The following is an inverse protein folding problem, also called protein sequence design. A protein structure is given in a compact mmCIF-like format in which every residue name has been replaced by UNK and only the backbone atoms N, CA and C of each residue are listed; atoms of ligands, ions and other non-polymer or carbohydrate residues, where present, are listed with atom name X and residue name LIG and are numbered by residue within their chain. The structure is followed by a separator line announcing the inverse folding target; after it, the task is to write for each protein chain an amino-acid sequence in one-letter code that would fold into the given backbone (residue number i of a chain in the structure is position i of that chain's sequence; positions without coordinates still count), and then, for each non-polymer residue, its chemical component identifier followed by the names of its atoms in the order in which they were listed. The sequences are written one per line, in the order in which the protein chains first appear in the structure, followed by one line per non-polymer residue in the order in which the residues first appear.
data_IF_394007809516
#
_entry.id   IF_394007809516
#
_cell.length_a   1.000
_cell.length_b   1.000
_cell.length_c   1.000
_cell.angle_alpha   90.00
_cell.angle_beta   90.00
_cell.angle_gamma   90.00
#
_symmetry.space_group_name_H-M   'P 1'
#
loop_
_entity.id
_entity.type
_entity.pdbx_description
1 polymer ?
#
# COMPACT_ATOMS: atom_id res chain seq x y z
N UNK A 1 -14.52 -48.50 -75.17
CA UNK A 1 -15.09 -47.42 -74.35
C UNK A 1 -15.80 -48.26 -73.65
N UNK A 2 -15.50 -47.79 -71.99
CA UNK A 2 -15.85 -47.93 -70.99
C UNK A 2 -14.94 -47.67 -70.19
N UNK A 3 -15.14 -47.08 -68.68
CA UNK A 3 -14.49 -46.06 -68.13
C UNK A 3 -14.15 -47.19 -66.61
N UNK A 4 -13.31 -46.49 -65.94
CA UNK A 4 -12.40 -46.52 -64.84
C UNK A 4 -12.81 -47.11 -63.45
N UNK A 5 -12.53 -48.12 -62.76
CA UNK A 5 -13.01 -48.85 -61.60
C UNK A 5 -11.58 -48.18 -60.32
N UNK A 6 -12.33 -46.86 -59.76
CA UNK A 6 -11.52 -46.92 -58.32
C UNK A 6 -11.75 -47.32 -57.29
N UNK A 7 -10.68 -47.75 -56.66
CA UNK A 7 -10.73 -48.62 -55.57
C UNK A 7 -10.67 -47.74 -54.11
N UNK A 8 -11.30 -47.74 -52.98
CA UNK A 8 -11.13 -47.69 -51.38
C UNK A 8 -10.83 -46.50 -50.67
N UNK A 9 -11.78 -46.91 -49.96
CA UNK A 9 -11.91 -45.91 -48.60
C UNK A 9 -10.74 -45.76 -47.90
N UNK A 10 -10.60 -44.58 -46.54
CA UNK A 10 -9.65 -45.00 -45.71
C UNK A 10 -8.14 -44.09 -45.79
N UNK A 11 -8.41 -42.59 -44.96
CA UNK A 11 -7.98 -42.78 -43.79
C UNK A 11 -8.86 -41.14 -43.47
N UNK A 12 -9.76 -40.77 -42.63
CA UNK A 12 -9.41 -39.54 -42.20
C UNK A 12 -8.29 -39.50 -40.82
N UNK A 13 -6.90 -39.06 -41.14
CA UNK A 13 -6.48 -38.69 -39.92
C UNK A 13 -6.85 -37.45 -38.96
N UNK A 14 -7.44 -37.80 -37.59
CA UNK A 14 -7.79 -37.15 -37.02
C UNK A 14 -6.20 -36.76 -36.96
N UNK A 15 -6.42 -35.12 -36.05
CA UNK A 15 -4.65 -35.05 -35.75
C UNK A 15 -4.38 -35.68 -34.37
N UNK A 16 -3.69 -35.87 -34.09
CA UNK A 16 -3.29 -36.58 -32.55
C UNK A 16 -4.04 -35.82 -31.79
N UNK A 17 -4.53 -36.54 -30.61
CA UNK A 17 -4.95 -35.96 -29.26
C UNK A 17 -3.85 -35.80 -28.79
N UNK A 18 -3.63 -34.52 -28.98
CA UNK A 18 -2.43 -33.90 -28.00
C UNK A 18 -2.90 -32.91 -27.11
N UNK A 19 -4.61 -32.91 -26.74
CA UNK A 19 -4.83 -31.87 -26.06
C UNK A 19 -4.95 -32.14 -24.31
N UNK A 20 -4.81 -33.36 -23.66
CA UNK A 20 -4.67 -33.50 -22.47
C UNK A 20 -3.74 -32.75 -21.69
N UNK A 21 -2.12 -33.37 -21.75
CA UNK A 21 -1.38 -32.36 -21.14
C UNK A 21 -1.24 -30.56 -21.25
N UNK A 22 -1.61 -30.65 -22.75
CA UNK A 22 -1.85 -29.06 -22.25
C UNK A 22 -2.97 -28.12 -21.96
N UNK A 23 -4.11 -29.06 -21.52
CA UNK A 23 -5.51 -28.60 -20.51
C UNK A 23 -4.93 -28.29 -19.79
N UNK A 24 -4.20 -29.61 -18.92
CA UNK A 24 -3.96 -29.21 -17.76
C UNK A 24 -2.44 -28.09 -17.12
N UNK A 25 -1.99 -27.62 -18.43
CA UNK A 25 -0.95 -26.71 -18.49
C UNK A 25 -1.43 -25.10 -18.41
N UNK A 26 -2.56 -25.41 -19.34
CA UNK A 26 -3.28 -23.94 -19.22
C UNK A 26 -4.12 -23.51 -17.80
N UNK A 27 -4.40 -24.58 -17.06
CA UNK A 27 -5.11 -24.62 -15.93
C UNK A 27 -4.30 -24.51 -14.76
N UNK A 28 -3.14 -24.81 -15.12
CA UNK A 28 -1.96 -24.57 -13.93
C UNK A 28 -1.13 -23.06 -14.06
N UNK A 29 -1.09 -22.49 -15.39
CA UNK A 29 -0.67 -21.47 -15.51
C UNK A 29 -1.37 -20.21 -15.32
N UNK A 30 -3.19 -20.62 -15.73
CA UNK A 30 -4.01 -19.37 -14.89
C UNK A 30 -4.33 -19.52 -13.82
N UNK A 31 -3.95 -20.88 -13.07
CA UNK A 31 -3.98 -20.15 -11.30
C UNK A 31 -2.33 -19.56 -11.00
N UNK A 32 -1.49 -20.16 -11.81
CA UNK A 32 -0.72 -19.06 -11.33
C UNK A 32 -0.51 -17.54 -11.07
N UNK A 33 -0.83 -17.11 -12.22
CA UNK A 33 -1.73 -15.39 -13.08
C UNK A 33 -2.43 -15.06 -11.84
N UNK A 34 -3.82 -16.20 -11.66
CA UNK A 34 -4.60 -15.74 -10.60
C UNK A 34 -3.91 -15.24 -9.36
N UNK A 35 -2.63 -16.22 -8.79
CA UNK A 35 -2.39 -15.72 -7.52
C UNK A 35 -1.43 -14.81 -7.71
N UNK A 36 -0.50 -14.78 -8.91
CA UNK A 36 0.40 -13.35 -8.72
C UNK A 36 -0.83 -12.39 -8.76
N UNK A 37 -1.81 -11.80 -9.50
CA UNK A 37 -2.61 -11.28 -9.68
C UNK A 37 -2.91 -10.53 -8.18
N UNK A 38 -3.74 -11.40 -7.73
CA UNK A 38 -4.01 -11.17 -6.07
C UNK A 38 -3.12 -10.89 -5.04
N UNK A 39 -1.92 -11.30 -5.17
CA UNK A 39 -1.01 -10.83 -4.41
C UNK A 39 -0.65 -9.52 -4.74
N UNK A 40 -0.37 -9.86 -5.56
CA UNK A 40 -0.22 -8.07 -6.23
C UNK A 40 -1.27 -7.10 -5.85
N UNK A 41 -2.77 -7.05 -6.05
CA UNK A 41 -3.49 -6.78 -5.48
C UNK A 41 -3.49 -6.59 -4.33
N UNK A 42 -3.36 -7.30 -3.15
CA UNK A 42 -3.22 -6.73 -2.22
C UNK A 42 -2.12 -6.48 -1.82
N UNK A 43 -1.25 -6.63 -2.26
CA UNK A 43 -0.36 -5.61 -1.74
C UNK A 43 -0.25 -4.26 -1.91
N UNK A 44 -0.87 -4.12 -2.89
CA UNK A 44 -1.17 -2.53 -3.35
C UNK A 44 -2.48 -2.07 -2.21
N UNK A 45 -3.42 -2.65 -1.89
CA UNK A 45 -4.62 -2.21 -1.01
C UNK A 45 -3.76 -2.07 0.14
N UNK A 46 -2.85 -2.80 0.45
CA UNK A 46 -1.82 -2.70 1.89
C UNK A 46 -1.18 -1.63 1.95
N UNK A 47 -0.63 -1.07 0.56
CA UNK A 47 0.44 0.39 0.28
C UNK A 47 -0.84 1.23 0.65
N UNK A 48 -1.60 0.98 0.09
CA UNK A 48 -2.77 2.22 0.21
C UNK A 48 -3.26 2.80 1.57
N UNK A 49 -3.72 1.34 2.36
CA UNK A 49 -4.13 1.39 3.74
C UNK A 49 -3.35 1.96 4.68
N UNK A 50 -2.13 1.90 4.20
CA UNK A 50 -0.68 2.41 5.52
C UNK A 50 -0.42 3.66 5.16
N UNK A 51 -0.82 4.12 3.94
CA UNK A 51 -1.14 5.72 3.21
C UNK A 51 -1.95 6.61 4.31
N UNK A 52 -3.17 6.16 4.07
CA UNK A 52 -4.34 6.35 4.86
C UNK A 52 -4.13 6.58 6.56
N UNK A 53 -3.40 6.38 6.79
CA UNK A 53 -2.72 5.75 8.49
C UNK A 53 -1.96 6.84 8.62
N UNK A 54 -0.93 7.37 7.62
CA UNK A 54 0.04 8.14 7.80
C UNK A 54 -0.43 9.86 7.53
N UNK A 55 -1.89 9.74 6.61
CA UNK A 55 -2.50 10.76 6.49
C UNK A 55 -3.54 11.41 7.46
N UNK A 56 -4.10 10.70 8.13
CA UNK A 56 -3.84 10.96 9.64
C UNK A 56 -2.72 11.74 9.97
N UNK A 57 -2.31 12.96 9.26
CA UNK A 57 -1.06 13.50 9.40
C UNK A 57 -0.49 13.67 10.88
N UNK A 58 0.76 14.57 11.25
CA UNK A 58 0.80 15.01 12.00
C UNK A 58 0.95 16.25 11.77
N UNK A 59 -0.48 17.20 12.76
CA UNK A 59 -0.80 18.52 12.99
C UNK A 59 0.08 18.91 13.88
N UNK A 60 1.07 19.71 13.43
CA UNK A 60 1.63 20.71 13.96
C UNK A 60 1.00 22.02 14.49
N UNK A 61 0.68 22.42 15.70
CA UNK A 61 0.24 23.63 16.23
C UNK A 61 0.86 24.67 16.02
N UNK A 62 0.76 25.95 15.26
CA UNK A 62 1.84 26.64 15.85
C UNK A 62 1.68 27.65 16.85
N UNK A 63 2.43 28.36 17.36
CA UNK A 63 2.39 28.82 18.58
C UNK A 63 0.96 30.04 19.03
N UNK A 64 0.83 30.69 17.11
CA UNK A 64 -0.29 31.42 17.61
C UNK A 64 -1.36 31.00 18.09
N UNK A 65 -1.72 29.74 17.90
CA UNK A 65 -2.73 29.00 18.15
C UNK A 65 -3.18 28.39 19.54
N UNK A 66 -2.13 28.25 20.15
CA UNK A 66 -2.59 28.17 21.52
C UNK A 66 -2.17 29.14 22.44
N UNK A 67 -1.82 30.37 21.82
CA UNK A 67 -1.71 31.59 22.56
C UNK A 67 -0.66 31.71 22.87
N UNK A 68 0.42 31.50 22.53
CA UNK A 68 1.44 30.99 23.47
C UNK A 68 2.26 32.81 23.10
N UNK A 69 3.03 32.82 24.89
CA UNK A 69 3.65 34.38 24.48
C UNK A 69 4.93 34.17 23.71
N UNK A 70 4.95 35.61 22.77
CA UNK A 70 5.90 35.51 22.12
C UNK A 70 7.20 35.59 22.87
N UNK A 71 8.43 35.04 21.67
CA UNK A 71 9.64 34.93 22.73
C UNK A 71 10.38 36.60 23.21
N UNK A 72 11.41 35.97 24.15
CA UNK A 72 12.10 37.28 24.60
C UNK A 72 13.00 37.47 23.50
N UNK A 73 13.51 36.48 22.90
CA UNK A 73 14.73 36.65 21.87
C UNK A 73 15.07 35.20 21.39
N UNK A 74 15.19 34.83 20.01
CA UNK A 74 15.60 33.42 19.60
C UNK A 74 17.36 33.39 18.74
N UNK A 75 17.33 32.49 18.38
CA UNK A 75 18.61 32.03 17.84
C UNK A 75 18.17 31.14 16.73
N UNK A 76 18.54 31.30 15.24
CA UNK A 76 18.65 30.63 14.28
C UNK A 76 19.24 29.25 14.22
N UNK A 77 18.56 28.35 14.58
CA UNK A 77 19.95 26.83 14.32
C UNK A 77 20.21 26.38 12.51
N UNK A 78 21.04 25.94 12.93
CA UNK A 78 21.10 25.48 11.52
C UNK A 78 21.34 24.23 11.02
N UNK A 79 20.72 24.15 9.55
CA UNK A 79 19.42 23.58 8.59
C UNK A 79 20.88 22.85 7.86
N UNK A 80 20.68 21.69 7.67
CA UNK A 80 20.13 20.20 8.57
C UNK A 80 20.14 19.82 10.17
N UNK A 81 19.09 19.82 10.96
CA UNK A 81 19.78 19.50 11.97
C UNK A 81 20.00 17.88 12.29
N UNK A 82 21.04 17.65 13.19
CA UNK A 82 21.61 16.24 12.68
C UNK A 82 21.05 15.53 14.02
N UNK A 83 20.54 15.91 14.47
CA UNK A 83 20.24 15.12 16.38
C UNK A 83 18.51 15.90 16.73
N UNK A 84 18.26 14.70 16.94
CA UNK A 84 16.64 14.63 17.63
C UNK A 84 16.63 14.01 19.08
N UNK A 85 16.46 14.68 19.96
CA UNK A 85 16.20 14.49 21.58
C UNK A 85 14.63 14.81 22.72
N UNK A 86 14.61 13.34 22.42
CA UNK A 86 13.03 12.89 22.98
C UNK A 86 12.80 13.04 24.39
N UNK A 87 12.17 13.93 25.02
CA UNK A 87 11.73 14.22 26.60
C UNK A 87 10.43 14.21 27.17
N UNK A 88 10.40 13.94 27.95
CA UNK A 88 8.93 14.18 29.07
C UNK A 88 8.88 15.12 29.75
N UNK A 89 7.60 16.25 29.72
CA UNK A 89 7.25 17.23 30.49
C UNK A 89 7.32 16.70 32.09
N UNK A 90 6.95 15.30 32.29
CA UNK A 90 6.74 15.26 33.92
C UNK A 90 5.14 16.25 34.18
N UNK A 91 4.64 16.43 33.60
CA UNK A 91 2.89 16.82 34.09
C UNK A 91 2.34 16.01 33.54
N UNK A 92 1.00 16.18 33.89
CA UNK A 92 -0.24 15.53 33.62
C UNK A 92 -0.60 14.89 32.20
N UNK A 93 -0.86 14.23 31.92
CA UNK A 93 -0.85 13.74 29.98
C UNK A 93 -2.39 14.42 29.99
N UNK A 94 -2.59 14.85 28.79
CA UNK A 94 -3.24 15.13 27.34
C UNK A 94 -3.48 14.91 25.98
N UNK A 95 -4.90 14.42 26.30
CA UNK A 95 -5.40 13.41 24.87
C UNK A 95 -6.38 14.56 24.03
N UNK A 96 -6.57 15.73 24.53
CA UNK A 96 -7.34 16.79 23.89
C UNK A 96 -6.76 17.77 23.39
N UNK A 97 -7.06 19.08 22.63
CA UNK A 97 -6.19 20.20 22.21
C UNK A 97 -6.65 21.47 23.13
N UNK A 98 -7.93 21.08 24.04
CA UNK A 98 -8.51 21.87 24.85
C UNK A 98 -7.48 21.58 26.80
N UNK A 99 -7.18 20.72 26.96
CA UNK A 99 -6.52 20.15 27.96
C UNK A 99 -5.05 20.59 27.58
N UNK A 100 -4.57 20.89 26.67
CA UNK A 100 -3.12 21.59 26.41
C UNK A 100 -2.89 23.08 27.04
N UNK A 101 -4.48 23.72 26.74
CA UNK A 101 -4.52 25.21 27.02
C UNK A 101 -5.16 25.35 28.64
N UNK A 102 -5.96 24.30 29.17
CA UNK A 102 -5.57 24.26 30.82
C UNK A 102 -4.28 23.66 31.27
N UNK A 103 -3.39 23.17 30.69
CA UNK A 103 -2.04 22.72 31.27
C UNK A 103 -0.67 24.25 31.19
N UNK A 104 -1.26 25.21 29.96
CA UNK A 104 -0.41 26.33 30.13
C UNK A 104 -0.99 27.24 30.93
N UNK A 105 -2.34 27.76 31.35
CA UNK A 105 -3.28 28.39 32.27
C UNK A 105 -2.60 27.79 33.90
N UNK A 106 -2.48 26.57 34.54
CA UNK A 106 -2.17 25.76 35.59
C UNK A 106 -0.56 26.28 35.63
N UNK A 107 0.23 26.83 35.05
CA UNK A 107 1.88 27.03 34.88
C UNK A 107 2.33 28.36 34.94
N UNK A 108 1.42 29.53 34.44
CA UNK A 108 1.46 30.66 34.27
C UNK A 108 0.68 31.31 35.55
#
# INVERSE_FOLDING_TARGET
MKNPTLPTSIESQTPSTNVRPLRGLLLKCGLLLAVVASTGAYFVWLMNQSSELLSTGLRILDRSEWLGEPPSGFKRLPTPVSNVIIHHTATEGCDTEVGLDIIKMKYN
#
